data_IF_466565046443
#
_entry.id   IF_466565046443
#
_cell.length_a   1.000
_cell.length_b   1.000
_cell.length_c   1.000
_cell.angle_alpha   90.00
_cell.angle_beta   90.00
_cell.angle_gamma   90.00
#
_symmetry.space_group_name_H-M   'P 1'
#
loop_
_entity.id
_entity.type
_entity.pdbx_description
1 polymer ?
#
# COMPACT_ATOMS: atom_id res chain seq x y z
N UNK A 1 -6.31 -8.63 15.79
CA UNK A 1 -5.29 -7.72 14.83
C UNK A 1 -4.86 -6.20 15.21
N UNK A 2 -3.80 -5.75 15.03
CA UNK A 2 -3.63 -4.64 15.28
C UNK A 2 -4.56 -3.49 14.60
N UNK A 3 -4.55 -2.45 14.93
CA UNK A 3 -5.55 -1.29 14.48
C UNK A 3 -4.63 -0.30 13.37
N UNK A 4 -3.07 -0.71 12.91
CA UNK A 4 -2.66 -0.43 11.90
C UNK A 4 -2.02 -1.48 10.46
N UNK A 5 -2.66 -2.71 10.63
CA UNK A 5 -2.96 -3.98 10.21
C UNK A 5 -3.96 -3.79 9.36
N UNK A 6 -5.08 -3.21 10.53
CA UNK A 6 -6.97 -2.99 9.64
C UNK A 6 -6.84 -1.88 8.78
N UNK A 7 -5.93 -1.17 9.14
CA UNK A 7 -5.89 0.02 8.02
C UNK A 7 -4.97 0.18 7.07
N UNK A 8 -4.05 -1.02 7.02
CA UNK A 8 -3.79 -1.07 5.73
C UNK A 8 -3.95 -1.93 5.19
N UNK A 9 -4.88 -3.08 5.32
CA UNK A 9 -5.75 -4.13 4.74
C UNK A 9 -7.09 -3.11 4.12
N UNK A 10 -7.36 -1.88 4.95
CA UNK A 10 -8.36 -0.83 4.33
C UNK A 10 -7.62 0.12 2.44
N UNK A 11 -6.45 -0.15 2.94
CA UNK A 11 -5.93 0.83 1.22
C UNK A 11 -5.27 -0.66 0.56
N UNK A 12 -4.69 -1.54 0.96
CA UNK A 12 -4.80 -2.94 0.09
C UNK A 12 -6.12 -3.33 -0.67
N UNK A 13 -7.42 -3.09 -0.19
CA UNK A 13 -8.47 -3.24 -0.79
C UNK A 13 -8.88 -1.98 -1.79
N UNK A 14 -8.61 -0.77 -1.32
CA UNK A 14 -8.79 -0.28 -2.21
C UNK A 14 -7.73 -0.28 -3.48
N UNK A 15 -6.85 -0.13 -3.40
CA UNK A 15 -5.76 -0.79 -4.84
C UNK A 15 -5.93 -2.30 -5.22
N UNK A 16 -6.74 -2.86 -4.84
CA UNK A 16 -7.48 -3.93 -5.79
C UNK A 16 -8.61 -3.38 -6.45
N UNK A 17 -9.30 -3.03 -5.80
CA UNK A 17 -10.42 -2.69 -6.04
C UNK A 17 -10.57 -1.50 -7.14
N UNK A 18 -9.79 -0.36 -7.41
CA UNK A 18 -9.03 0.00 -8.47
C UNK A 18 -8.87 -0.79 -9.31
N UNK A 19 -7.84 -1.74 -9.27
CA UNK A 19 -7.21 -2.80 -10.23
C UNK A 19 -8.34 -3.63 -10.85
N UNK A 20 -9.08 -3.79 -10.04
CA UNK A 20 -10.02 -5.28 -10.60
C UNK A 20 -11.43 -4.54 -10.84
N UNK A 21 -11.99 -3.46 -10.71
CA UNK A 21 -13.55 -2.99 -10.21
C UNK A 21 -13.37 -1.49 -10.69
N UNK A 22 -12.87 -0.71 -11.90
CA UNK A 22 -12.29 0.90 -11.98
C UNK A 22 -13.40 1.53 -11.86
N UNK A 23 -14.78 1.13 -12.52
CA UNK A 23 -16.06 1.60 -12.83
C UNK A 23 -17.25 1.30 -11.70
N UNK A 24 -16.74 0.48 -10.58
CA UNK A 24 -18.05 -0.01 -9.46
C UNK A 24 -17.43 -0.53 -8.55
N UNK A 25 -17.58 0.37 -7.88
CA UNK A 25 -17.61 -0.68 -5.98
C UNK A 25 -19.03 -0.95 -5.75
N UNK A 26 -18.99 -2.45 -5.57
CA UNK A 26 -20.05 -3.30 -5.30
C UNK A 26 -20.39 -2.96 -3.31
N UNK A 27 -21.39 -2.07 -3.05
CA UNK A 27 -21.45 -1.97 -1.81
C UNK A 27 -21.53 -2.82 -0.96
N UNK A 28 -21.85 -3.68 -1.16
CA UNK A 28 -22.64 -5.10 -0.52
C UNK A 28 -20.96 -5.84 0.07
N UNK A 29 -20.20 -5.56 -1.19
CA UNK A 29 -18.69 -6.09 -1.15
C UNK A 29 -17.92 -5.74 0.08
N UNK A 30 -17.86 -4.35 -0.09
CA UNK A 30 -17.39 -3.31 0.36
C UNK A 30 -17.42 -3.42 2.45
N UNK A 31 -19.14 -3.31 2.76
CA UNK A 31 -19.36 -3.72 3.71
C UNK A 31 -19.10 -5.19 4.13
N UNK A 32 -18.97 -5.90 3.38
CA UNK A 32 -18.43 -7.04 4.21
C UNK A 32 -17.03 -6.90 4.43
N UNK A 33 -15.91 -6.63 3.42
CA UNK A 33 -14.97 -6.75 3.73
C UNK A 33 -14.67 -5.55 4.83
N UNK A 34 -15.17 -4.51 5.36
CA UNK A 34 -14.99 -3.50 6.54
C UNK A 34 -14.76 -4.58 7.79
N UNK A 35 -16.31 -5.27 7.42
CA UNK A 35 -16.83 -6.33 8.33
C UNK A 35 -15.82 -7.94 8.68
N UNK A 36 -14.84 -7.71 7.85
CA UNK A 36 -14.25 -9.36 7.52
C UNK A 36 -12.62 -9.04 6.52
N UNK A 37 -12.09 -8.16 7.01
CA UNK A 37 -11.24 -7.69 6.37
C UNK A 37 -9.75 -8.34 5.58
N UNK A 38 -9.71 -9.20 6.62
CA UNK A 38 -8.56 -10.12 5.55
C UNK A 38 -9.38 -11.42 4.79
N UNK A 39 -10.79 -11.08 4.82
CA UNK A 39 -11.26 -12.10 3.84
C UNK A 39 -11.84 -11.57 2.46
N UNK A 40 -12.06 -10.28 2.25
CA UNK A 40 -12.24 -9.27 1.64
C UNK A 40 -11.39 -9.09 0.66
N UNK A 41 -10.30 -9.11 1.50
CA UNK A 41 -8.57 -8.85 0.66
C UNK A 41 -8.33 -9.76 -0.04
N UNK A 42 -8.37 -10.97 0.64
CA UNK A 42 -7.81 -12.42 -0.23
C UNK A 42 -9.04 -12.70 -1.54
N UNK A 43 -10.13 -12.24 -1.29
CA UNK A 43 -11.53 -12.64 -2.51
C UNK A 43 -10.96 -11.59 -3.41
N UNK A 44 -10.41 -10.39 -3.10
CA UNK A 44 -10.01 -9.14 -4.29
C UNK A 44 -8.68 -9.82 -4.82
N UNK A 45 -7.57 -10.17 -4.11
CA UNK A 45 -6.28 -10.65 -4.90
C UNK A 45 -6.76 -12.36 -5.84
N UNK A 46 -7.61 -12.87 -5.04
CA UNK A 46 -7.71 -14.18 -6.28
C UNK A 46 -8.88 -14.10 -7.73
N UNK A 47 -9.51 -12.45 -7.15
CA UNK A 47 -10.17 -11.92 -8.56
C UNK A 47 -9.09 -11.66 -9.22
N UNK A 48 -8.15 -10.65 -8.70
CA UNK A 48 -7.03 -9.97 -9.02
C UNK A 48 -6.12 -10.84 -10.56
N UNK A 49 -5.65 -11.89 -9.56
CA UNK A 49 -5.26 -13.07 -10.73
C UNK A 49 -5.77 -13.45 -11.53
N UNK A 50 -7.31 -13.76 -10.94
CA UNK A 50 -8.12 -14.52 -12.26
C UNK A 50 -8.26 -13.24 -13.71
N UNK A 51 -8.53 -12.05 -13.11
CA UNK A 51 -8.33 -10.94 -14.43
C UNK A 51 -7.34 -10.55 -14.72
N UNK A 52 -5.93 -11.82 -14.45
CA UNK A 52 -4.47 -10.84 -15.26
C UNK A 52 -4.10 -9.53 -14.74
N UNK A 53 -4.54 -8.78 -13.44
CA UNK A 53 -5.04 -7.52 -13.29
C UNK A 53 -3.55 -7.26 -11.83
N UNK A 54 -2.91 -8.40 -11.26
CA UNK A 54 -2.24 -8.49 -10.46
C UNK A 54 -0.77 -7.63 -11.63
N UNK A 55 -0.67 -6.51 -10.52
CA UNK A 55 0.55 -6.12 -10.92
C UNK A 55 2.35 -6.60 -9.92
N UNK A 56 3.19 -6.11 -10.54
CA UNK A 56 4.81 -6.20 -8.83
C UNK A 56 4.41 -5.11 -7.76
N UNK A 57 3.69 -4.02 -8.32
CA UNK A 57 4.02 -3.27 -7.42
C UNK A 57 2.29 -3.97 -6.56
N UNK A 58 1.31 -4.45 -7.09
CA UNK A 58 0.66 -4.92 -6.52
C UNK A 58 0.18 -6.03 -5.32
N UNK A 59 1.30 -6.95 -6.08
CA UNK A 59 1.49 -8.21 -5.12
C UNK A 59 2.81 -7.39 -4.10
N UNK A 60 4.09 -6.86 -4.30
CA UNK A 60 4.50 -6.05 -3.13
C UNK A 60 3.61 -5.37 -2.25
N UNK A 61 2.67 -5.11 -2.94
CA UNK A 61 1.76 -4.67 -1.75
C UNK A 61 0.72 -5.28 -0.74
N UNK A 62 0.77 -6.02 -1.64
CA UNK A 62 -0.07 -7.44 -0.57
C UNK A 62 0.76 -8.17 0.14
N UNK A 63 2.31 -8.30 -0.13
CA UNK A 63 2.59 -9.30 0.80
C UNK A 63 3.41 -8.26 1.53
N UNK A 64 3.44 -6.94 1.52
CA UNK A 64 3.81 -5.87 2.98
C UNK A 64 2.47 -5.95 3.95
N UNK A 65 1.53 -5.93 3.46
CA UNK A 65 0.35 -5.97 4.37
C UNK A 65 0.07 -7.31 4.91
N UNK A 66 -0.31 -8.47 4.39
CA UNK A 66 0.03 -9.78 4.58
C UNK A 66 0.92 -10.49 5.78
N UNK A 67 2.40 -9.97 5.65
CA UNK A 67 3.07 -10.41 6.68
C UNK A 67 2.67 -10.33 8.46
N UNK A 68 1.89 -8.79 8.62
CA UNK A 68 1.48 -8.44 9.60
C UNK A 68 -0.15 -9.27 10.41
N UNK A 69 -0.79 -10.18 9.14
CA UNK A 69 -1.79 -10.91 9.29
C UNK A 69 -1.15 -12.47 9.41
N UNK A 70 -1.87 -12.77 11.27
CA UNK A 70 -1.65 -14.23 11.28
C UNK A 70 -2.50 -15.07 11.41
N UNK A 71 -2.23 -16.57 11.60
CA UNK A 71 -3.13 -17.43 11.18
C UNK A 71 -4.82 -17.30 11.89
N UNK A 72 -4.76 -16.78 13.33
CA UNK A 72 -5.83 -16.57 13.80
C UNK A 72 -6.48 -15.20 13.16
N UNK A 73 -6.06 -14.37 12.90
CA UNK A 73 -6.61 -13.14 12.58
C UNK A 73 -7.84 -14.20 10.74
N UNK A 74 -6.98 -14.64 10.39
CA UNK A 74 -7.12 -15.42 9.45
C UNK A 74 -8.52 -16.96 9.77
N UNK A 75 -8.48 -16.94 10.56
CA UNK A 75 -9.10 -18.38 10.91
C UNK A 75 -10.67 -17.40 11.66
N UNK A 76 -10.50 -16.32 12.56
CA UNK A 76 -11.52 -15.57 12.62
C UNK A 76 -12.16 -14.93 11.52
N UNK A 77 -11.77 -14.29 10.43
CA UNK A 77 -12.03 -13.78 9.26
C UNK A 77 -12.93 -14.91 8.34
N UNK A 78 -12.76 -16.21 8.82
CA UNK A 78 -13.54 -17.12 7.78
C UNK A 78 -14.69 -18.32 8.89
N UNK A 79 -14.17 -17.93 10.12
CA UNK A 79 -15.47 -18.51 11.09
C UNK A 79 -16.72 -17.37 11.60
N UNK A 80 -16.74 -16.16 10.18
CA UNK A 80 -17.91 -15.25 10.20
C UNK A 80 -17.64 -14.12 11.78
N UNK A 81 -16.62 -14.01 12.18
CA UNK A 81 -16.02 -13.05 13.30
C UNK A 81 -16.00 -11.62 12.91
N UNK A 82 -16.97 -11.17 12.76
CA UNK A 82 -16.82 -9.66 12.00
C UNK A 82 -15.95 -8.82 13.18
N UNK A 83 -15.19 -8.26 12.72
CA UNK A 83 -14.38 -7.12 13.94
C UNK A 83 -15.69 -5.97 14.17
N UNK A 84 -15.27 -5.50 15.44
CA UNK A 84 -15.76 -5.18 16.08
C UNK A 84 -16.47 -3.26 15.72
N UNK A 85 -17.16 -2.70 15.66
CA UNK A 85 -17.96 -1.54 15.21
C UNK A 85 -16.99 -0.43 14.37
N UNK A 86 -15.95 -0.36 16.15
CA UNK A 86 -15.01 0.83 16.27
C UNK A 86 -13.45 0.18 15.29
N UNK A 87 -13.08 -1.16 14.66
CA UNK A 87 -12.06 -1.79 14.13
C UNK A 87 -12.46 -1.50 12.88
N UNK A 88 -13.82 -1.96 12.23
CA UNK A 88 -14.49 -1.58 10.65
C UNK A 88 -14.59 -0.24 10.73
N UNK A 89 -14.64 0.93 11.64
CA UNK A 89 -14.04 1.91 10.98
C UNK A 89 -12.46 2.60 10.63
N UNK A 90 -11.92 1.53 11.35
CA UNK A 90 -10.48 2.30 10.78
C UNK A 90 -9.90 1.16 9.38
N UNK A 91 -10.73 0.34 9.30
CA UNK A 91 -10.57 -0.22 7.70
C UNK A 91 -10.87 0.80 6.66
N UNK A 92 -12.35 1.20 7.22
CA UNK A 92 -12.86 2.56 6.29
C UNK A 92 -11.85 3.75 5.85
N UNK A 93 -11.34 4.16 7.08
CA UNK A 93 -10.03 5.12 7.37
C UNK A 93 -9.30 5.05 6.24
N UNK A 94 -8.71 3.38 6.17
CA UNK A 94 -7.33 3.25 5.42
C UNK A 94 -8.01 2.97 3.86
N UNK A 95 -9.10 2.22 3.69
CA UNK A 95 -9.48 2.78 1.93
C UNK A 95 -9.33 3.89 1.55
N UNK A 96 -10.39 4.82 2.47
CA UNK A 96 -10.55 6.40 2.17
C UNK A 96 -9.00 7.16 2.07
N UNK A 97 -8.03 6.96 2.17
CA UNK A 97 -6.69 7.47 2.66
C UNK A 97 -6.24 7.50 1.44
N UNK A 98 -5.53 8.95 1.30
CA UNK A 98 -4.84 9.57 0.20
C UNK A 98 -3.67 8.91 -0.02
N UNK A 99 -2.74 8.38 0.78
CA UNK A 99 -1.50 7.44 0.71
C UNK A 99 -1.96 6.05 0.06
N UNK A 100 -2.89 5.06 -0.34
CA UNK A 100 -3.25 4.14 -0.53
C UNK A 100 -2.74 3.50 -1.99
N UNK A 101 -1.85 4.40 -2.49
CA UNK A 101 -0.76 3.85 -4.00
C UNK A 101 0.52 3.95 -3.38
N UNK A 102 0.95 4.47 -2.31
CA UNK A 102 2.54 4.30 -1.71
C UNK A 102 2.44 3.43 -0.37
N UNK A 103 1.57 2.34 -0.40
CA UNK A 103 1.26 1.25 0.21
C UNK A 103 3.02 0.54 -0.10
N UNK A 104 3.43 -0.12 1.41
CA UNK A 104 4.67 -0.78 1.19
C UNK A 104 5.97 -0.16 0.57
N UNK A 105 5.41 1.20 0.13
CA UNK A 105 6.96 1.80 -0.33
C UNK A 105 7.65 2.08 1.28
N UNK A 106 9.47 1.59 1.34
CA UNK A 106 10.37 1.70 1.86
C UNK A 106 11.19 2.72 1.82
N UNK A 107 10.89 3.23 2.96
CA UNK A 107 12.04 4.71 3.24
C UNK A 107 13.18 4.19 3.19
N UNK A 108 13.74 3.05 3.21
CA UNK A 108 14.95 2.43 3.61
C UNK A 108 15.51 2.40 1.72
N UNK A 109 14.64 1.78 1.40
CA UNK A 109 14.74 1.06 -0.29
C UNK A 109 14.99 2.45 -1.15
N UNK A 110 14.46 3.45 -0.51
CA UNK A 110 14.00 4.75 -1.21
C UNK A 110 15.90 5.61 -1.06
N UNK A 111 16.56 5.20 0.16
CA UNK A 111 17.87 5.92 0.26
C UNK A 111 19.17 5.09 -0.55
N UNK A 112 18.50 3.59 -0.41
CA UNK A 112 19.30 2.83 -1.29
C UNK A 112 19.52 2.73 -2.45
N UNK A 113 18.74 3.36 -3.46
CA UNK A 113 18.44 3.12 -4.85
C UNK A 113 18.88 5.03 -5.07
N UNK A 114 18.41 5.82 -4.55
CA UNK A 114 19.79 7.06 -4.15
C UNK A 114 21.02 6.52 -4.04
N UNK A 115 21.86 6.06 -3.34
CA UNK A 115 23.01 5.37 -3.06
C UNK A 115 23.38 5.03 -3.96
N UNK A 116 22.85 3.73 -4.56
CA UNK A 116 22.70 2.78 -5.91
C UNK A 116 23.40 3.52 -6.86
N UNK A 117 22.57 4.53 -7.20
CA UNK A 117 22.87 5.85 -8.41
C UNK A 117 23.39 6.57 -8.14
N UNK A 118 24.29 6.43 -7.60
CA UNK A 118 25.54 7.30 -7.06
C UNK A 118 24.96 8.80 -6.59
N UNK A 119 23.89 9.50 -6.28
CA UNK A 119 23.62 10.71 -6.20
C UNK A 119 23.34 11.22 -4.92
N UNK A 120 23.86 12.98 -4.31
CA UNK A 120 23.50 13.20 -2.95
C UNK A 120 22.14 13.50 -3.10
N UNK A 121 21.60 13.39 -1.87
CA UNK A 121 20.55 14.27 -1.71
C UNK A 121 20.24 15.58 -2.40
N UNK A 122 21.21 16.39 -2.26
CA UNK A 122 21.42 17.67 -3.03
C UNK A 122 20.88 17.38 -4.52
N UNK A 123 21.91 16.68 -5.14
CA UNK A 123 22.18 16.22 -6.69
C UNK A 123 20.69 15.21 -7.09
N UNK A 124 20.00 14.65 -6.23
CA UNK A 124 18.70 14.08 -6.29
C UNK A 124 17.34 14.77 -6.20
N UNK A 125 17.78 15.87 -5.18
CA UNK A 125 16.82 17.54 -5.41
C UNK A 125 16.75 17.85 -6.69
N UNK A 126 18.26 18.59 -7.59
CA UNK A 126 17.57 19.51 -8.73
C UNK A 126 17.25 18.19 -9.41
N UNK A 127 17.98 17.44 -9.93
CA UNK A 127 17.53 16.84 -10.70
C UNK A 127 16.09 16.16 -11.16
N UNK A 128 14.74 15.96 -9.94
CA UNK A 128 13.91 15.97 -9.75
C UNK A 128 13.08 17.24 -9.61
N UNK A 129 13.17 18.65 -9.10
CA UNK A 129 13.30 19.20 -9.09
C UNK A 129 11.91 19.81 -7.59
N UNK A 130 12.61 18.74 -6.74
CA UNK A 130 11.83 18.42 -5.29
C UNK A 130 13.09 19.34 -3.92
N UNK A 131 12.80 19.78 -3.11
CA UNK A 131 13.40 19.99 -1.85
C UNK A 131 14.21 18.97 -1.67
N UNK A 132 15.25 19.18 -0.75
CA UNK A 132 16.08 18.50 -0.14
C UNK A 132 15.48 17.48 1.47
N UNK A 133 14.76 18.87 1.78
CA UNK A 133 13.89 18.68 2.92
C UNK A 133 12.68 17.37 2.29
N UNK A 134 12.27 17.53 0.91
CA UNK A 134 11.07 16.54 0.83
C UNK A 134 12.01 15.09 0.64
N UNK A 135 13.12 15.25 -0.06
CA UNK A 135 14.26 14.01 -0.17
C UNK A 135 14.20 13.27 1.19
N UNK A 136 14.64 14.37 2.02
CA UNK A 136 15.01 13.59 3.44
C UNK A 136 13.95 13.18 4.15
N UNK A 137 12.47 13.75 3.79
CA UNK A 137 11.32 13.00 4.72
C UNK A 137 11.04 12.00 4.22
N UNK A 138 11.16 11.10 2.69
CA UNK A 138 10.86 10.42 2.15
C UNK A 138 11.82 9.33 2.28
N UNK A 139 13.02 9.73 2.96
CA UNK A 139 13.97 8.75 3.06
C UNK A 139 14.07 8.46 4.34
N UNK A 140 13.42 9.10 5.67
CA UNK A 140 13.18 8.92 6.93
C UNK A 140 12.00 8.03 7.47
N UNK A 141 11.01 7.78 6.43
CA UNK A 141 9.94 7.54 6.85
C UNK A 141 8.65 8.28 7.61
N UNK A 142 9.18 9.72 8.02
CA UNK A 142 8.59 10.59 8.47
C UNK A 142 7.05 11.47 8.44
N UNK A 143 7.18 11.48 6.72
CA UNK A 143 6.20 11.24 6.24
C UNK A 143 5.88 10.93 5.16
N UNK A 144 4.52 10.16 4.99
CA UNK A 144 4.64 9.32 3.59
C UNK A 144 4.69 10.43 2.24
N UNK A 145 5.04 10.06 1.34
CA UNK A 145 5.55 10.27 0.07
C UNK A 145 4.26 10.22 -1.29
N UNK A 146 3.92 11.65 -1.28
CA UNK A 146 2.97 11.49 -2.29
C UNK A 146 3.30 10.67 -3.48
N UNK A 147 2.75 9.42 -4.30
CA UNK A 147 2.86 8.72 -5.87
C UNK A 147 3.89 9.84 -6.52
N UNK A 148 3.59 11.46 -6.55
CA UNK A 148 4.45 11.70 -7.98
C UNK A 148 5.27 12.16 -7.09
N UNK A 149 5.52 12.36 -6.02
CA UNK A 149 7.26 12.20 -5.44
C UNK A 149 7.98 11.44 -5.84
N UNK A 150 7.47 9.83 -5.60
CA UNK A 150 7.90 8.67 -5.33
C UNK A 150 8.00 8.35 -6.95
N UNK A 151 8.14 8.99 -8.04
CA UNK A 151 7.49 8.61 -9.02
C UNK A 151 8.82 9.65 -9.58
N UNK A 152 8.79 10.80 -9.03
CA UNK A 152 10.32 11.56 -9.84
C UNK A 152 11.50 10.92 -9.27
N UNK A 153 11.47 10.73 -7.69
CA UNK A 153 12.60 9.73 -7.53
C UNK A 153 12.57 8.50 -8.32
N UNK A 154 12.36 7.54 -8.44
CA UNK A 154 12.33 6.77 -9.43
C UNK A 154 13.08 6.16 -10.22
N UNK A 155 12.20 7.26 -11.06
CA UNK A 155 12.80 8.04 -12.02
C UNK A 155 14.14 8.19 -12.67
N UNK A 156 14.40 9.31 -11.29
CA UNK A 156 16.04 10.23 -11.67
C UNK A 156 16.94 9.07 -11.12
N UNK A 157 16.60 7.90 -9.89
CA UNK A 157 17.49 6.89 -9.87
C UNK A 157 17.59 5.59 -11.11
N UNK A 158 16.42 5.85 -11.38
CA UNK A 158 16.55 4.97 -12.70
C UNK A 158 16.04 3.63 -12.38
N UNK A 159 15.19 3.25 -11.12
CA UNK A 159 14.05 2.59 -10.85
C UNK A 159 12.92 2.25 -10.79
N UNK A 160 11.77 1.39 -10.88
CA UNK A 160 10.92 1.35 -10.85
C UNK A 160 9.99 1.71 -9.14
N UNK A 161 8.74 1.78 -8.81
CA UNK A 161 8.01 1.97 -7.87
C UNK A 161 7.89 0.96 -7.46
N UNK A 162 8.11 -0.44 -7.66
CA UNK A 162 7.99 -1.97 -6.95
C UNK A 162 9.58 -2.01 -6.92
N UNK A 163 10.32 -1.27 -7.20
CA UNK A 163 11.68 -1.59 -6.89
C UNK A 163 11.63 -0.51 -4.88
N UNK A 164 10.99 0.35 -4.91
CA UNK A 164 11.33 1.19 -3.85
C UNK A 164 10.23 0.32 -2.66
N UNK A 165 8.88 -0.77 -2.99
CA UNK A 165 8.29 -1.25 -2.03
C UNK A 165 8.70 -2.40 -0.77
N UNK A 166 8.79 -2.60 -0.06
CA UNK A 166 9.72 -3.77 0.60
C UNK A 166 8.77 -4.83 1.77
#
# INVERSE_FOLDING_TARGET
MENTTIRNLGKLYHLLDEACTPDHVNQADFDNAARFPVRGVTMKITLAHKLHKMTPELDNACSYVLKDVDLEDVEKSYSLKALPMGQQGLFLIGYNSPDYKTLGVSAVKIKAARESAGLTIRALAEKTGLSTATIQHAESGKAVSRMSTLEKIAAACGVTIADLQG
#
